data_IF_479898919679
#
_entry.id   IF_479898919679
#
_cell.length_a   1.000
_cell.length_b   1.000
_cell.length_c   1.000
_cell.angle_alpha   90.00
_cell.angle_beta   90.00
_cell.angle_gamma   90.00
#
_symmetry.space_group_name_H-M   'P 1'
#
loop_
_entity.id
_entity.type
_entity.pdbx_description
1 polymer ?
#
# COMPACT_ATOMS: atom_id res chain seq x y z
N UNK A 1 7.18 3.56 -15.87
CA UNK A 1 6.10 2.67 -15.74
C UNK A 1 5.65 2.63 -14.11
N UNK A 2 4.21 3.04 -14.05
CA UNK A 2 4.05 3.21 -13.13
C UNK A 2 2.80 1.75 -12.76
N UNK A 3 3.09 1.44 -10.99
CA UNK A 3 2.31 0.52 -10.98
C UNK A 3 1.70 0.59 -10.04
N UNK A 4 -0.19 -0.04 -9.71
CA UNK A 4 -1.12 0.17 -9.10
C UNK A 4 -1.54 -1.60 -8.27
N UNK A 5 -1.55 -1.35 -7.18
CA UNK A 5 -1.62 -2.28 -6.32
C UNK A 5 -3.25 -1.95 -5.32
N UNK A 6 -4.22 -3.00 -5.15
CA UNK A 6 -5.52 -2.55 -4.50
C UNK A 6 -4.85 -3.07 -3.19
N UNK A 7 -5.40 -1.73 -2.05
CA UNK A 7 -4.75 -1.72 -0.81
C UNK A 7 -6.04 -2.57 -0.19
N UNK A 8 -4.80 -3.31 0.97
CA UNK A 8 -5.89 -4.76 1.75
C UNK A 8 -5.36 -4.65 3.15
N UNK A 9 -6.78 -4.43 4.16
CA UNK A 9 -6.20 -4.34 5.61
C UNK A 9 -5.47 -5.80 6.10
N UNK A 10 -5.13 -6.90 4.96
CA UNK A 10 -4.41 -7.05 6.01
C UNK A 10 -2.95 -7.62 5.66
N UNK A 11 -2.44 -6.24 5.52
CA UNK A 11 -1.05 -5.67 5.22
C UNK A 11 -0.50 -5.69 6.50
N UNK A 12 0.70 -6.01 6.75
CA UNK A 12 1.98 -5.38 8.25
C UNK A 12 2.25 -4.04 7.72
N UNK A 13 1.23 -3.05 8.14
CA UNK A 13 1.74 -1.73 7.80
C UNK A 13 3.10 -1.06 8.29
N UNK A 14 3.52 -1.26 9.32
CA UNK A 14 4.71 -0.73 10.30
C UNK A 14 6.00 -1.19 9.32
N UNK A 15 6.10 -2.87 8.15
CA UNK A 15 6.94 -3.26 7.60
C UNK A 15 6.66 -2.52 6.55
N UNK A 16 5.64 -2.46 5.71
CA UNK A 16 5.48 -2.21 4.56
C UNK A 16 6.05 -0.99 4.47
N UNK A 17 5.49 0.19 5.65
CA UNK A 17 6.20 1.98 5.52
C UNK A 17 7.46 2.00 5.56
N UNK A 18 8.27 1.14 5.87
CA UNK A 18 9.93 0.38 6.61
C UNK A 18 9.92 -0.01 4.89
N UNK A 19 9.58 -0.54 4.41
CA UNK A 19 10.30 -0.98 3.21
C UNK A 19 9.92 0.55 2.21
N UNK A 20 8.85 1.08 2.32
CA UNK A 20 8.55 1.91 1.14
C UNK A 20 9.88 3.04 1.21
N UNK A 21 9.96 3.06 2.58
CA UNK A 21 11.58 4.26 2.65
C UNK A 21 12.34 3.96 1.70
N UNK A 22 12.75 2.41 1.71
CA UNK A 22 13.56 2.01 0.68
C UNK A 22 13.45 1.88 -0.90
N UNK A 23 12.23 1.97 -1.07
CA UNK A 23 11.97 2.81 -2.78
C UNK A 23 13.20 3.83 -3.41
N UNK A 24 13.08 3.79 -4.38
CA UNK A 24 13.91 4.74 -5.15
C UNK A 24 12.72 6.10 -5.27
N UNK A 25 11.82 5.96 -5.71
CA UNK A 25 10.52 6.64 -6.26
C UNK A 25 9.74 6.96 -4.92
N UNK A 26 8.73 7.99 -5.13
CA UNK A 26 7.08 8.19 -4.47
C UNK A 26 6.35 7.16 -4.22
N UNK A 27 5.83 6.21 -3.30
CA UNK A 27 4.92 5.43 -3.55
C UNK A 27 3.79 6.73 -2.70
N UNK A 28 2.77 6.30 -3.44
CA UNK A 28 1.31 7.08 -2.96
C UNK A 28 0.14 6.18 -2.55
N UNK A 29 -0.25 6.46 -1.08
CA UNK A 29 -1.65 6.45 -1.12
C UNK A 29 -2.62 7.02 -1.88
N UNK A 30 -3.89 6.26 -2.94
CA UNK A 30 -5.00 7.37 -3.70
C UNK A 30 -5.96 6.38 -3.04
N UNK A 31 -7.26 7.31 -2.58
CA UNK A 31 -8.09 7.17 -1.54
C UNK A 31 -9.40 7.01 -2.63
N UNK A 32 -10.54 6.49 -2.78
CA UNK A 32 -11.44 6.49 -3.68
C UNK A 32 -12.31 7.89 -3.82
N UNK A 33 -12.36 8.61 -2.87
CA UNK A 33 -12.55 10.04 -2.90
C UNK A 33 -11.38 11.11 -3.63
N UNK A 34 -10.01 10.42 -4.17
CA UNK A 34 -9.01 11.14 -4.50
C UNK A 34 -7.79 11.79 -4.09
N UNK A 35 -8.24 11.42 -2.63
CA UNK A 35 -6.95 11.81 -1.11
C UNK A 35 -6.16 11.11 -2.02
N UNK A 36 -5.06 11.80 -2.32
CA UNK A 36 -3.38 11.36 -2.65
C UNK A 36 -2.37 11.11 -0.89
N UNK A 37 -2.30 10.87 -0.73
CA UNK A 37 -0.72 10.95 0.60
C UNK A 37 0.79 10.19 -0.03
N UNK A 38 1.57 11.05 -0.04
CA UNK A 38 2.76 10.53 -0.85
C UNK A 38 3.89 9.91 0.80
N UNK A 39 3.53 8.47 0.94
CA UNK A 39 3.89 7.40 2.06
C UNK A 39 5.19 7.47 2.22
N UNK A 40 6.30 8.03 1.46
CA UNK A 40 7.70 8.34 1.81
C UNK A 40 7.90 9.49 2.53
N UNK A 41 6.64 10.35 2.92
CA UNK A 41 6.83 11.54 4.01
C UNK A 41 6.36 10.98 5.45
N UNK A 42 7.16 11.32 6.44
CA UNK A 42 6.67 10.87 7.96
C UNK A 42 5.48 11.33 8.02
N UNK A 43 5.14 12.90 7.73
CA UNK A 43 3.74 13.68 7.86
C UNK A 43 2.61 12.91 7.30
N UNK A 44 3.14 12.28 5.91
CA UNK A 44 1.88 11.18 5.52
C UNK A 44 1.55 10.24 5.89
N UNK A 45 2.63 9.37 6.50
CA UNK A 45 3.10 8.80 6.98
C UNK A 45 2.01 8.30 8.67
N UNK A 46 2.03 9.32 9.09
CA UNK A 46 1.05 10.07 10.36
C UNK A 46 -0.25 10.00 10.18
N UNK A 47 -0.86 10.45 9.08
CA UNK A 47 -2.26 10.86 8.09
C UNK A 47 -2.34 8.96 8.41
N UNK A 48 -1.95 8.52 7.32
CA UNK A 48 -2.15 7.38 6.85
C UNK A 48 -2.42 6.14 8.07
N UNK A 49 -1.58 6.28 9.06
CA UNK A 49 -2.17 5.82 10.05
C UNK A 49 -3.28 6.35 10.91
N UNK A 50 -4.04 7.28 11.46
CA UNK A 50 -4.93 8.19 11.41
C UNK A 50 -6.26 7.26 10.20
N UNK A 51 -5.79 7.12 9.17
CA UNK A 51 -7.08 6.73 8.05
C UNK A 51 -7.17 5.47 8.17
N UNK A 52 -5.91 4.63 8.42
CA UNK A 52 -6.10 3.22 8.32
C UNK A 52 -6.57 2.70 9.37
N UNK A 53 -8.05 3.45 10.73
CA UNK A 53 -8.75 3.06 11.55
C UNK A 53 -9.77 3.22 11.12
N UNK A 54 -10.34 3.90 9.80
CA UNK A 54 -11.28 4.04 9.37
C UNK A 54 -11.61 3.40 7.94
N UNK A 55 -12.20 2.19 8.14
CA UNK A 55 -12.53 1.16 7.35
C UNK A 55 -13.28 1.62 5.74
N UNK A 56 -14.27 2.67 6.16
CA UNK A 56 -14.80 3.38 4.76
C UNK A 56 -13.91 4.18 3.74
N UNK A 57 -12.60 4.51 4.36
CA UNK A 57 -11.39 4.92 3.84
C UNK A 57 -11.28 4.08 2.58
N UNK A 58 -10.95 2.92 3.50
CA UNK A 58 -10.00 1.90 2.76
C UNK A 58 -10.34 1.13 1.78
N UNK A 59 -11.63 1.00 1.41
CA UNK A 59 -12.55 0.76 0.27
C UNK A 59 -11.62 1.57 -0.67
N UNK A 60 -12.02 0.37 -1.86
CA UNK A 60 -11.57 0.73 -3.20
C UNK A 60 -10.05 1.83 -3.51
N UNK A 61 -9.20 2.10 -1.75
CA UNK A 61 -8.33 2.25 -1.99
C UNK A 61 -6.77 1.76 -2.94
N UNK A 62 -5.90 2.30 -3.10
CA UNK A 62 -4.78 2.25 -3.86
C UNK A 62 -3.30 2.32 -3.69
N UNK A 63 -2.14 1.46 -3.77
CA UNK A 63 -0.88 2.10 -3.60
C UNK A 63 -0.58 1.97 -5.20
N UNK A 64 -0.37 3.73 -5.43
CA UNK A 64 0.82 3.67 -6.29
C UNK A 64 2.27 3.81 -6.35
N UNK A 65 3.17 2.83 -6.93
CA UNK A 65 4.65 3.01 -7.34
C UNK A 65 5.27 3.35 -8.54
N UNK A 66 6.07 3.74 -8.49
CA UNK A 66 6.88 4.25 -9.98
C UNK A 66 7.98 3.15 -10.61
N UNK A 67 8.63 2.67 -11.44
CA UNK A 67 9.49 1.77 -11.32
C UNK A 67 10.02 0.36 -11.04
N UNK A 68 10.61 -0.14 -11.43
CA UNK A 68 10.26 -1.63 -11.67
C UNK A 68 10.85 -2.17 -10.15
N UNK A 69 11.85 -1.55 -9.35
CA UNK A 69 12.35 -2.02 -8.56
C UNK A 69 11.97 -1.79 -7.23
N UNK A 70 10.99 -0.55 -7.17
CA UNK A 70 9.80 -0.14 -6.12
C UNK A 70 8.82 -1.24 -6.39
N UNK A 71 8.79 -1.60 -7.31
CA UNK A 71 7.30 -2.89 -7.40
C UNK A 71 7.97 -4.40 -6.88
N UNK A 72 8.95 -4.58 -7.23
CA UNK A 72 9.49 -5.45 -6.15
C UNK A 72 10.13 -5.72 -4.83
N UNK A 73 9.59 -4.25 -4.50
CA UNK A 73 10.04 -3.98 -2.86
C UNK A 73 8.27 -4.57 -2.43
N UNK A 74 7.51 -3.64 -3.16
CA UNK A 74 5.89 -3.55 -2.71
C UNK A 74 5.53 -5.20 -3.07
N UNK A 75 5.29 -5.42 -3.98
CA UNK A 75 5.08 -6.78 -4.40
C UNK A 75 4.08 -7.92 -3.57
N UNK A 76 5.02 -8.62 -2.29
CA UNK A 76 4.83 -9.56 -1.63
C UNK A 76 4.05 -8.88 -0.21
N UNK A 77 3.75 -7.55 -0.49
CA UNK A 77 2.35 -7.08 0.49
C UNK A 77 0.81 -7.26 -0.28
N UNK A 78 0.85 -6.91 -1.47
CA UNK A 78 -0.39 -7.16 -2.57
C UNK A 78 -0.24 -8.48 -3.40
N UNK A 79 0.52 -9.45 -3.66
CA UNK A 79 0.47 -10.25 -4.21
C UNK A 79 -0.03 -11.82 -3.05
N UNK A 80 -1.34 -11.73 -2.65
CA UNK A 80 -1.79 -12.67 -1.52
C UNK A 80 -2.47 -13.53 -3.13
N UNK A 81 -1.47 -14.61 -3.59
CA UNK A 81 -2.49 -16.29 -4.19
C UNK A 81 -2.92 -16.59 -3.07
N UNK A 82 -4.43 -16.81 -3.29
CA UNK A 82 -5.19 -17.54 -2.44
C UNK A 82 -4.47 -18.71 -2.27
N UNK A 83 -4.10 -18.79 -0.68
CA UNK A 83 -3.56 -20.14 -0.48
C UNK A 83 -4.67 -20.75 0.55
N UNK A 84 -5.08 -21.94 0.77
CA UNK A 84 -6.04 -23.03 1.26
C UNK A 84 -7.94 -21.74 1.26
N UNK A 85 -8.45 -22.64 0.23
CA UNK A 85 -9.85 -23.48 0.42
C UNK A 85 -9.38 -25.03 0.67
N UNK A 86 -9.04 -25.44 1.62
CA UNK A 86 -8.74 -26.96 2.09
C UNK A 86 -9.49 -28.10 0.91
N UNK A 87 -8.95 -28.67 0.47
CA UNK A 87 -9.15 -30.13 0.75
C UNK A 87 -10.41 -30.44 1.86
N UNK A 88 -11.76 -30.77 1.03
CA UNK A 88 -11.98 -32.43 1.58
C UNK A 88 -13.35 -32.26 0.32
#
# INVERSE_FOLDING_TARGET
MDYVFPFTNSIDIKKFLEDVKACENEVYFESAEGDKLALRSAFCQLIFYFILNRPQKMKDAVIRCSGKHDRMILLPYFDIEDNEAGQK
#
